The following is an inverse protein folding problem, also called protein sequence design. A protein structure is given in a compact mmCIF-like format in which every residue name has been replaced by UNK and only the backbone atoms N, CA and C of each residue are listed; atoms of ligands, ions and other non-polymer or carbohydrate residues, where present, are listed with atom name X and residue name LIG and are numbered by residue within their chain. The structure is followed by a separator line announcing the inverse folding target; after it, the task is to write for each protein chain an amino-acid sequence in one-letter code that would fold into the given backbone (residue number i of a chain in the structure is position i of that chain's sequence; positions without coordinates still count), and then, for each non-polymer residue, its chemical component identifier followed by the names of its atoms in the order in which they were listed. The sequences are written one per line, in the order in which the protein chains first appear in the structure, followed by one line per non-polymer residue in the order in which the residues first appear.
data_IF_050493110638
#
_entry.id   IF_050493110638
#
_cell.length_a   1.000
_cell.length_b   1.000
_cell.length_c   1.000
_cell.angle_alpha   90.00
_cell.angle_beta   90.00
_cell.angle_gamma   90.00
#
_symmetry.space_group_name_H-M   'P 1'
#
loop_
_entity.id
_entity.type
_entity.pdbx_description
1 polymer ?
#
# COMPACT_ATOMS: atom_id res chain seq x y z
N UNK A 1 14.60 7.82 -9.64
CA UNK A 1 15.07 7.26 -8.72
C UNK A 1 13.41 6.55 -8.13
N UNK A 2 13.67 5.11 -7.45
CA UNK A 2 13.35 4.04 -7.07
C UNK A 2 12.31 4.90 -6.29
N UNK A 3 11.11 4.71 -6.08
CA UNK A 3 9.98 5.09 -5.15
C UNK A 3 10.00 3.50 -4.30
N UNK A 4 10.37 3.84 -2.77
CA UNK A 4 10.42 3.52 -1.92
C UNK A 4 9.35 3.54 -0.48
N UNK A 5 8.59 2.28 -0.34
CA UNK A 5 7.88 2.15 0.42
C UNK A 5 8.11 1.65 2.15
N UNK A 6 7.52 2.44 2.85
CA UNK A 6 7.99 2.42 4.42
C UNK A 6 6.72 1.92 5.01
N UNK A 7 6.64 1.82 6.00
CA UNK A 7 5.48 1.87 6.98
C UNK A 7 4.57 3.13 7.46
N UNK A 8 5.19 3.93 6.86
CA UNK A 8 4.99 5.70 7.12
C UNK A 8 4.19 6.29 5.54
N UNK A 9 4.69 5.50 4.41
CA UNK A 9 4.42 5.95 3.09
C UNK A 9 2.75 5.73 3.55
N UNK A 10 2.34 6.89 2.54
CA UNK A 10 0.65 7.09 2.23
C UNK A 10 0.19 6.24 1.52
N UNK A 11 -0.99 5.74 1.30
CA UNK A 11 -1.00 4.55 -0.03
C UNK A 11 -1.46 5.34 -1.02
N UNK A 12 -2.31 6.61 -0.81
CA UNK A 12 -2.30 7.45 -2.40
C UNK A 12 -0.95 7.46 -2.93
N UNK A 13 -0.36 7.55 -2.45
CA UNK A 13 1.32 8.45 -2.52
C UNK A 13 1.80 6.98 -3.67
N UNK A 14 1.33 5.78 -3.31
CA UNK A 14 2.05 4.66 -3.37
C UNK A 14 1.50 4.36 -5.14
N UNK A 15 0.37 4.28 -4.95
CA UNK A 15 -0.70 4.42 -6.01
C UNK A 15 -0.82 5.34 -7.28
N UNK A 16 -0.34 6.63 -7.18
CA UNK A 16 0.21 7.76 -8.14
C UNK A 16 1.20 7.00 -8.26
N UNK A 17 2.27 7.04 -7.65
CA UNK A 17 3.61 6.26 -8.32
C UNK A 17 3.80 5.12 -8.49
N UNK A 18 3.01 4.27 -8.06
CA UNK A 18 2.89 2.99 -9.02
C UNK A 18 1.63 1.84 -8.72
N UNK A 19 0.64 2.49 -9.95
CA UNK A 19 -0.32 1.97 -10.04
C UNK A 19 -0.20 1.03 -10.14
N UNK A 20 0.81 0.20 -10.77
CA UNK A 20 0.91 -1.73 -10.56
C UNK A 20 0.68 -2.36 -9.46
N UNK A 21 0.39 -1.38 -8.58
CA UNK A 21 0.69 -2.16 -6.82
C UNK A 21 -0.51 -1.89 -6.07
N UNK A 22 -1.79 -2.19 -7.49
CA UNK A 22 -3.41 -2.28 -7.29
C UNK A 22 -3.65 -3.34 -6.64
N UNK A 23 -3.37 -4.21 -7.37
CA UNK A 23 -3.92 -5.69 -6.57
C UNK A 23 -3.23 -6.31 -5.82
N UNK A 24 -1.74 -5.53 -5.06
CA UNK A 24 -1.47 -6.13 -3.88
C UNK A 24 -2.69 -5.69 -2.90
N UNK A 25 -3.06 -4.18 -3.01
CA UNK A 25 -4.03 -3.86 -1.95
C UNK A 25 -5.03 -4.39 -1.94
N UNK A 26 -5.57 -5.14 -3.22
CA UNK A 26 -6.99 -5.40 -3.13
C UNK A 26 -6.88 -6.92 -2.58
N UNK A 27 -5.87 -7.57 -2.51
CA UNK A 27 -5.47 -9.07 -2.19
C UNK A 27 -5.77 -8.92 -0.52
N UNK A 28 -5.13 -7.90 0.18
CA UNK A 28 -5.10 -7.57 0.86
C UNK A 28 -7.05 -6.97 1.68
N UNK A 29 -7.64 -6.93 0.77
CA UNK A 29 -8.88 -6.97 1.46
C UNK A 29 -9.31 -5.28 1.40
N UNK A 30 -8.64 -4.55 0.54
CA UNK A 30 -8.89 -2.83 0.79
C UNK A 30 -9.85 -2.83 -0.84
N UNK A 31 -10.75 -2.96 -0.60
CA UNK A 31 -11.61 -2.83 -1.95
C UNK A 31 -12.32 -1.71 -2.78
N UNK A 32 -12.01 -0.33 -1.69
CA UNK A 32 -12.12 0.85 -2.15
C UNK A 32 -10.88 1.99 -2.01
N UNK A 33 -9.46 1.78 -3.13
CA UNK A 33 -8.70 2.21 -3.38
C UNK A 33 -8.82 3.55 -3.84
N UNK A 34 -10.36 4.14 -4.50
CA UNK A 34 -10.05 5.56 -4.71
C UNK A 34 -11.26 6.52 -3.71
N UNK A 35 -11.17 5.76 -2.67
CA UNK A 35 -11.77 6.44 -1.47
C UNK A 35 -11.12 7.42 -0.71
N UNK A 36 -10.55 8.43 -1.02
CA UNK A 36 -10.09 9.55 0.22
C UNK A 36 -9.41 8.74 1.69
N UNK A 37 -10.70 8.16 2.52
CA UNK A 37 -10.32 7.37 3.42
C UNK A 37 -8.75 6.37 3.07
N UNK A 38 -9.44 5.65 2.60
CA UNK A 38 -8.41 4.83 2.00
C UNK A 38 -7.17 5.04 1.70
N UNK A 39 -6.74 5.99 0.72
CA UNK A 39 -5.81 6.84 0.14
C UNK A 39 -4.75 7.61 0.93
N UNK A 40 -5.13 7.78 2.12
CA UNK A 40 -4.93 8.88 3.37
C UNK A 40 -4.41 7.73 4.22
N UNK A 41 -4.61 6.85 4.57
CA UNK A 41 -3.94 5.83 5.17
C UNK A 41 -2.43 5.26 4.78
N UNK A 42 -1.86 5.26 6.07
CA UNK A 42 -0.06 4.67 6.06
C UNK A 42 -0.32 3.22 5.52
N UNK A 43 0.55 2.86 5.04
CA UNK A 43 0.86 1.22 4.61
C UNK A 43 0.16 0.49 6.12
N UNK A 44 0.90 0.96 7.34
CA UNK A 44 1.14 0.34 8.91
C UNK A 44 -0.46 0.59 9.24
N UNK A 45 -1.18 1.25 8.86
CA UNK A 45 -2.31 1.94 9.36
C UNK A 45 -3.54 0.98 8.22
N UNK A 46 -3.32 0.66 7.57
CA UNK A 46 -3.85 0.09 6.49
C UNK A 46 -3.67 -1.79 6.60
N UNK A 47 -2.49 -2.20 7.29
CA UNK A 47 -2.01 -3.53 7.59
C UNK A 47 -2.58 -3.78 9.01
N UNK A 48 -2.94 -2.66 9.91
CA UNK A 48 -3.40 -2.93 10.89
C UNK A 48 -4.77 -3.26 11.38
N UNK A 49 -5.91 -2.56 9.99
CA UNK A 49 -7.03 -2.68 9.73
C UNK A 49 -7.67 -3.88 9.11
N UNK A 50 -6.43 -4.26 8.36
CA UNK A 50 -6.66 -5.86 7.72
C UNK A 50 -6.13 -7.03 8.85
N UNK A 51 -5.21 -7.05 9.32
CA UNK A 51 -4.91 -7.69 10.37
C UNK A 51 -3.72 -8.51 9.20
N UNK A 52 -2.84 -7.67 8.90
CA UNK A 52 -1.90 -8.32 7.43
C UNK A 52 -0.41 -7.68 7.94
N UNK A 53 0.39 -8.36 8.02
CA UNK A 53 1.66 -8.00 8.71
C UNK A 53 2.25 -6.80 7.13
N UNK A 54 2.81 -5.69 8.24
CA UNK A 54 2.82 -4.78 7.35
C UNK A 54 4.12 -4.68 6.83
N UNK A 55 4.93 -5.37 7.56
CA UNK A 55 6.79 -5.73 6.79
C UNK A 55 6.24 -6.82 5.66
N UNK A 56 5.55 -7.78 5.85
CA UNK A 56 5.03 -8.57 4.26
C UNK A 56 4.39 -7.85 3.11
N UNK A 57 4.17 -6.78 3.69
CA UNK A 57 3.37 -6.11 2.62
C UNK A 57 4.75 -5.26 2.23
N UNK A 58 4.87 -4.60 3.16
CA UNK A 58 6.48 -3.65 2.52
C UNK A 58 6.88 -4.25 1.30
N UNK A 59 7.67 -5.07 1.84
CA UNK A 59 8.48 -6.75 0.96
C UNK A 59 7.87 -6.54 -0.53
N UNK A 60 6.81 -7.09 -0.44
CA UNK A 60 5.97 -6.98 -1.78
C UNK A 60 6.06 -6.38 -2.49
N UNK A 61 5.62 -4.72 -2.22
CA UNK A 61 5.80 -3.46 -2.99
C UNK A 61 6.93 -2.95 -3.17
N UNK A 62 7.84 -3.14 -2.15
CA UNK A 62 9.43 -2.65 -3.29
C UNK A 62 9.71 -3.88 -3.83
N UNK A 63 9.01 -4.82 -3.75
CA UNK A 63 10.04 -5.91 -4.80
C UNK A 63 8.94 -5.75 -5.83
N UNK A 64 7.61 -5.68 -5.96
CA UNK A 64 6.80 -5.38 -7.50
C UNK A 64 6.95 -4.23 -7.85
N UNK A 65 7.79 -3.11 -7.43
CA UNK A 65 8.02 -1.58 -7.64
C UNK A 65 9.19 -1.60 -8.41
N UNK A 66 9.87 -2.55 -7.90
CA UNK A 66 11.66 -2.41 -8.67
C UNK A 66 11.46 -2.44 -9.97
#
# INVERSE_FOLDING_TARGET
MAFVVTKDTIIGDILDNAPQTAPIFLEMGMHCLGCPGARSETVAQACAVHGVDADDIIAKLNDFIK
#
